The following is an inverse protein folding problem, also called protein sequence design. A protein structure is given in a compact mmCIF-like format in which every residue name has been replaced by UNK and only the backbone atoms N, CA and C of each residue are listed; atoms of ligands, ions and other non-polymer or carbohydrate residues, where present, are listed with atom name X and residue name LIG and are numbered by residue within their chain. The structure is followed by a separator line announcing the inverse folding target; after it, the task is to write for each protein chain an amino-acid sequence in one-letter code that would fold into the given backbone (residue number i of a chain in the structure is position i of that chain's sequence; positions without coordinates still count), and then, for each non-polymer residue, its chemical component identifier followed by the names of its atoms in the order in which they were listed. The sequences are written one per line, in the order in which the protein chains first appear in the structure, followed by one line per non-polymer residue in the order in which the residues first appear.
data_IF_227021141293
#
_entry.id   IF_227021141293
#
_cell.length_a   1.000
_cell.length_b   1.000
_cell.length_c   1.000
_cell.angle_alpha   90.00
_cell.angle_beta   90.00
_cell.angle_gamma   90.00
#
_symmetry.space_group_name_H-M   'P 1'
#
loop_
_entity.id
_entity.type
_entity.pdbx_description
1 polymer ?
#
# COMPACT_ATOMS: atom_id res chain seq x y z
N UNK A 1 -5.88 -6.27 -22.68
CA UNK A 1 -7.00 -7.84 -23.31
C UNK A 1 -6.01 -8.41 -24.23
N UNK A 2 -5.91 -9.97 -23.43
CA UNK A 2 -5.51 -11.14 -23.99
C UNK A 2 -5.92 -11.68 -25.19
N UNK A 3 -7.14 -11.03 -25.71
CA UNK A 3 -7.41 -11.67 -27.40
C UNK A 3 -6.71 -11.01 -28.14
N UNK A 4 -6.18 -9.99 -27.93
CA UNK A 4 -5.19 -9.34 -29.15
C UNK A 4 -3.84 -10.37 -29.30
N UNK A 5 -3.52 -11.09 -27.54
CA UNK A 5 -2.55 -12.36 -27.84
C UNK A 5 -3.17 -13.60 -28.63
N UNK A 6 -3.95 -13.57 -28.52
CA UNK A 6 -4.74 -15.11 -28.73
C UNK A 6 -5.05 -14.94 -29.99
N UNK A 7 -5.59 -14.00 -30.79
CA UNK A 7 -6.15 -13.77 -32.04
C UNK A 7 -7.07 -14.38 -32.12
N UNK A 8 -8.20 -14.30 -31.27
CA UNK A 8 -9.45 -14.56 -30.80
C UNK A 8 -10.53 -13.76 -29.89
N UNK A 9 -11.52 -13.47 -29.89
CA UNK A 9 -12.60 -12.76 -28.61
C UNK A 9 -11.92 -13.72 -27.55
N UNK A 10 -11.96 -13.48 -26.29
CA UNK A 10 -11.50 -14.16 -25.06
C UNK A 10 -12.87 -13.87 -24.12
N UNK A 11 -13.57 -14.28 -23.89
CA UNK A 11 -14.53 -14.64 -22.98
C UNK A 11 -14.28 -14.75 -21.12
N UNK A 12 -14.91 -14.34 -20.38
CA UNK A 12 -14.19 -14.57 -18.64
C UNK A 12 -13.94 -15.62 -18.94
N UNK A 13 -14.24 -16.82 -19.25
CA UNK A 13 -14.47 -18.34 -18.99
C UNK A 13 -12.56 -18.74 -19.33
N UNK A 14 -12.50 -18.35 -20.74
CA UNK A 14 -10.85 -18.37 -21.79
C UNK A 14 -10.28 -17.93 -20.81
N UNK A 15 -10.71 -16.47 -20.44
CA UNK A 15 -9.77 -15.47 -19.43
C UNK A 15 -9.22 -16.47 -18.07
N UNK A 16 -9.89 -16.78 -17.38
CA UNK A 16 -9.71 -17.69 -16.38
C UNK A 16 -8.41 -18.91 -16.36
N UNK A 17 -9.27 -19.57 -17.50
CA UNK A 17 -8.75 -20.68 -17.90
C UNK A 17 -7.05 -20.57 -18.58
N UNK A 18 -7.13 -19.59 -19.15
CA UNK A 18 -5.53 -18.76 -19.56
C UNK A 18 -4.31 -18.53 -18.56
N UNK A 19 -5.32 -17.65 -17.73
CA UNK A 19 -4.86 -17.45 -16.53
C UNK A 19 -4.13 -18.73 -15.44
N UNK A 20 -4.81 -19.94 -15.41
CA UNK A 20 -4.89 -20.90 -14.59
C UNK A 20 -3.54 -21.50 -15.01
N UNK A 21 -3.49 -21.64 -16.52
CA UNK A 21 -2.86 -22.22 -17.76
C UNK A 21 -1.21 -21.51 -17.10
N UNK A 22 -0.64 -20.38 -17.11
CA UNK A 22 0.20 -19.37 -16.84
C UNK A 22 0.52 -18.82 -15.76
N UNK A 23 -0.43 -19.53 -14.92
CA UNK A 23 0.18 -19.26 -13.27
C UNK A 23 0.98 -19.83 -12.63
N UNK A 24 2.84 -19.85 -12.45
CA UNK A 24 3.75 -20.25 -12.11
C UNK A 24 4.25 -19.98 -10.83
N UNK A 25 3.65 -21.09 -9.81
CA UNK A 25 3.62 -21.11 -8.53
C UNK A 25 5.35 -21.13 -8.32
N UNK A 26 6.43 -21.24 -8.87
CA UNK A 26 7.73 -22.37 -9.20
C UNK A 26 8.84 -20.58 -8.84
N UNK A 27 7.83 -19.45 -9.42
CA UNK A 27 8.73 -18.38 -9.58
C UNK A 27 9.33 -17.58 -8.43
N UNK A 28 10.45 -17.70 -8.57
CA UNK A 28 12.09 -16.81 -7.86
C UNK A 28 12.59 -15.85 -7.80
N UNK A 29 13.17 -15.20 -7.13
CA UNK A 29 14.23 -13.77 -7.19
C UNK A 29 14.79 -13.99 -8.75
N UNK A 30 15.28 -15.67 -9.08
CA UNK A 30 16.08 -15.65 -9.82
C UNK A 30 15.19 -15.55 -11.35
N UNK A 31 14.47 -15.23 -11.38
CA UNK A 31 13.16 -15.72 -12.60
C UNK A 31 12.91 -14.32 -13.00
N UNK A 32 12.97 -13.69 -11.95
CA UNK A 32 12.89 -11.97 -12.47
C UNK A 32 14.04 -11.38 -13.07
N UNK A 33 15.66 -12.11 -12.76
CA UNK A 33 16.72 -11.95 -14.01
C UNK A 33 16.55 -12.05 -15.17
N UNK A 34 15.52 -12.85 -15.70
CA UNK A 34 15.05 -13.39 -17.06
C UNK A 34 14.10 -12.30 -17.34
N UNK A 35 13.10 -12.10 -16.61
CA UNK A 35 12.25 -11.00 -16.85
C UNK A 35 12.99 -9.60 -16.98
N UNK A 36 13.92 -9.19 -16.30
CA UNK A 36 15.17 -8.17 -16.73
C UNK A 36 15.47 -8.04 -18.24
N UNK A 37 15.95 -9.24 -18.34
CA UNK A 37 16.44 -8.92 -19.47
C UNK A 37 15.63 -8.74 -21.27
N UNK A 38 14.45 -8.58 -20.86
CA UNK A 38 13.67 -8.74 -21.73
C UNK A 38 12.78 -7.03 -21.74
N UNK A 39 12.41 -6.55 -20.88
CA UNK A 39 12.23 -5.36 -20.11
C UNK A 39 13.23 -4.09 -20.22
N UNK A 40 13.01 -3.30 -20.77
CA UNK A 40 14.25 -1.97 -20.48
C UNK A 40 13.42 -0.54 -19.14
N UNK A 41 11.93 -0.79 -19.02
CA UNK A 41 11.94 0.37 -18.20
C UNK A 41 11.22 0.06 -16.50
N UNK A 42 10.77 1.11 -16.56
CA UNK A 42 10.68 0.61 -14.60
C UNK A 42 9.98 -0.88 -14.30
N UNK A 43 10.63 -1.76 -13.19
CA UNK A 43 10.23 -2.52 -12.53
C UNK A 43 9.56 -2.36 -10.79
N UNK A 44 8.35 -3.23 -10.48
CA UNK A 44 8.14 -2.98 -9.31
C UNK A 44 7.39 -4.25 -9.07
N UNK A 45 7.90 -4.82 -8.06
CA UNK A 45 7.21 -6.27 -7.51
C UNK A 45 6.65 -5.56 -6.01
N UNK A 46 5.10 -6.37 -6.66
CA UNK A 46 4.08 -6.06 -5.70
C UNK A 46 3.88 -7.33 -5.15
N UNK A 47 3.70 -7.03 -3.60
CA UNK A 47 3.43 -8.15 -2.86
C UNK A 47 4.15 -8.31 -1.65
N UNK A 48 5.05 -7.75 -1.35
CA UNK A 48 5.91 -7.39 -0.07
C UNK A 48 5.14 -7.40 1.54
N UNK A 49 5.01 -7.91 2.16
CA UNK A 49 4.82 -8.35 3.07
C UNK A 49 6.05 -8.28 4.15
N UNK A 50 7.15 -8.88 4.38
CA UNK A 50 8.40 -8.83 4.77
C UNK A 50 9.55 -8.08 4.23
N UNK A 51 10.29 -7.62 5.26
CA UNK A 51 11.42 -6.62 4.97
C UNK A 51 12.72 -7.15 4.39
N UNK A 52 12.99 -8.43 4.23
CA UNK A 52 13.89 -8.97 4.00
C UNK A 52 13.90 -9.07 2.37
N UNK A 53 12.19 -10.14 1.98
CA UNK A 53 11.76 -9.47 0.55
C UNK A 53 11.86 -8.02 0.05
N UNK A 54 11.70 -7.33 0.98
CA UNK A 54 11.89 -5.75 0.12
C UNK A 54 13.62 -5.36 -0.14
N UNK A 55 14.72 -5.84 0.74
CA UNK A 55 16.04 -6.24 0.89
C UNK A 55 16.40 -6.90 -0.33
N UNK A 56 15.88 -7.84 -0.84
CA UNK A 56 15.98 -8.60 -2.12
C UNK A 56 15.83 -7.69 -3.30
N UNK A 57 14.33 -6.75 -3.26
CA UNK A 57 14.10 -6.31 -4.56
C UNK A 57 15.33 -5.14 -4.78
N UNK A 58 15.58 -4.48 -3.69
CA UNK A 58 16.81 -3.66 -3.74
C UNK A 58 17.72 -4.13 -4.26
N UNK A 59 18.28 -5.88 -3.63
CA UNK A 59 19.55 -6.51 -4.23
C UNK A 59 19.19 -6.80 -5.74
N UNK A 60 18.01 -7.09 -6.10
CA UNK A 60 17.94 -7.05 -7.92
C UNK A 60 17.65 -6.23 -8.18
N UNK A 61 17.82 -4.86 -8.02
CA UNK A 61 17.74 -3.88 -8.85
C UNK A 61 16.73 -3.23 -9.15
N UNK A 62 14.98 -3.63 -8.61
CA UNK A 62 13.86 -3.07 -8.68
C UNK A 62 14.08 -1.82 -8.43
N UNK A 63 12.96 -0.80 -9.70
CA UNK A 63 13.05 0.35 -9.30
C UNK A 63 11.79 0.92 -8.44
N UNK A 64 11.10 -0.21 -7.98
CA UNK A 64 10.00 0.13 -6.56
C UNK A 64 9.17 -1.56 -5.85
N UNK A 65 8.57 -1.11 -4.70
CA UNK A 65 7.96 -2.06 -4.33
C UNK A 65 6.74 -1.62 -4.05
N UNK A 66 5.79 -2.31 -3.82
CA UNK A 66 4.37 -2.23 -3.66
C UNK A 66 3.84 -3.18 -1.96
N UNK A 67 3.99 -2.57 -1.25
CA UNK A 67 3.67 -3.10 0.14
C UNK A 67 2.28 -3.79 0.28
N UNK A 68 1.86 -4.91 0.02
CA UNK A 68 0.26 -5.06 -0.36
C UNK A 68 0.29 -6.38 0.03
N UNK A 69 -1.22 -6.60 0.39
CA UNK A 69 -1.44 -8.13 0.59
C UNK A 69 -2.71 -8.42 -0.34
N UNK A 70 -2.48 -8.21 -1.34
CA UNK A 70 -3.43 -8.39 -2.69
C UNK A 70 -4.68 -7.29 -2.58
N UNK A 71 -5.15 -6.49 -1.32
CA UNK A 71 -6.32 -6.33 -1.08
C UNK A 71 -6.97 -7.25 0.09
N UNK A 72 -6.23 -8.19 0.41
CA UNK A 72 -6.96 -9.31 1.38
C UNK A 72 -7.67 -10.41 1.01
N UNK A 73 -7.21 -10.78 -0.47
CA UNK A 73 -7.77 -11.67 -1.46
C UNK A 73 -6.73 -12.99 -1.46
N UNK A 74 -5.53 -12.72 -1.19
CA UNK A 74 -4.34 -14.35 -1.95
C UNK A 74 -4.58 -14.86 -0.22
N UNK A 75 -4.03 -14.93 1.34
CA UNK A 75 -3.53 -15.42 2.11
C UNK A 75 -4.37 -14.91 3.54
N UNK A 76 -5.23 -15.57 4.00
CA UNK A 76 -5.92 -14.84 5.19
C UNK A 76 -5.13 -15.13 6.45
N UNK A 77 -5.22 -13.78 7.39
CA UNK A 77 -4.53 -14.11 8.78
C UNK A 77 -2.91 -13.15 8.43
N UNK A 78 -2.32 -13.35 7.11
CA UNK A 78 -1.18 -12.11 7.02
C UNK A 78 -1.31 -10.38 7.46
N UNK A 79 -0.59 -9.77 8.00
CA UNK A 79 -0.33 -8.28 8.10
C UNK A 79 -1.17 -7.77 7.06
N UNK A 80 -1.70 -6.29 7.90
CA UNK A 80 -2.39 -5.71 7.01
C UNK A 80 -1.11 -4.66 6.35
N UNK A 81 -1.24 -4.03 5.42
CA UNK A 81 0.30 -3.28 4.22
C UNK A 81 0.15 -1.98 5.42
N UNK A 82 -0.94 -1.81 6.11
CA UNK A 82 -0.32 -0.92 6.89
C UNK A 82 0.91 -1.33 8.14
N UNK A 83 0.39 -2.37 8.47
CA UNK A 83 1.33 -2.90 9.98
C UNK A 83 2.62 -3.20 9.25
N UNK A 84 2.71 -4.00 8.03
CA UNK A 84 3.83 -4.79 7.25
C UNK A 84 5.02 -2.98 7.09
N UNK A 85 3.94 -2.37 6.83
CA UNK A 85 4.99 -1.28 5.73
C UNK A 85 5.91 -0.75 6.77
N UNK A 86 6.05 -0.05 8.46
CA UNK A 86 7.09 0.76 8.91
C UNK A 86 8.59 -0.82 8.82
N UNK A 87 8.39 -1.45 8.97
CA UNK A 87 9.57 -2.33 8.96
C UNK A 87 9.90 -2.83 7.96
N UNK A 88 9.19 -1.91 5.92
CA UNK A 88 9.56 -2.73 5.59
C UNK A 88 10.47 -1.18 5.08
N UNK A 89 10.34 -0.13 5.26
CA UNK A 89 10.25 1.14 4.84
C UNK A 89 11.61 1.44 5.54
N UNK A 90 11.93 1.06 7.04
CA UNK A 90 13.50 1.15 7.82
C UNK A 90 14.43 0.11 7.20
N UNK A 91 13.78 -0.69 6.56
CA UNK A 91 14.88 -1.74 5.72
C UNK A 91 15.18 -0.98 4.76
N UNK A 92 14.73 -0.40 3.87
CA UNK A 92 14.90 0.08 2.06
C UNK A 92 14.45 1.55 2.02
N UNK A 93 14.01 2.19 3.14
CA UNK A 93 13.49 3.61 2.18
C UNK A 93 15.11 4.65 2.23
N UNK A 94 14.67 5.35 0.32
CA UNK A 94 15.88 5.83 0.29
C UNK A 94 16.83 4.99 -0.93
N UNK A 95 16.35 3.65 -0.77
CA UNK A 95 16.88 2.54 -1.80
C UNK A 95 16.49 2.37 -3.19
N UNK A 96 14.94 2.62 -2.37
CA UNK A 96 13.77 1.91 -3.57
C UNK A 96 12.59 2.77 -3.43
N UNK A 97 12.18 2.91 -4.45
CA UNK A 97 10.56 3.51 -4.32
C UNK A 97 9.21 2.63 -4.03
N UNK A 98 8.24 3.00 -2.37
CA UNK A 98 7.92 2.10 -1.69
C UNK A 98 6.37 2.57 -2.28
N UNK A 99 5.93 1.82 -2.66
CA UNK A 99 4.34 2.24 -2.72
C UNK A 99 3.24 1.27 -1.68
N UNK A 100 2.15 1.85 -1.52
CA UNK A 100 1.10 0.88 -0.74
C UNK A 100 0.04 0.62 -0.86
N UNK A 101 -0.77 -0.67 -0.96
CA UNK A 101 -2.15 -0.55 -1.47
C UNK A 101 -2.62 -1.16 -0.57
N UNK A 102 -3.93 -1.82 -0.52
CA UNK A 102 -5.08 -2.74 0.88
C UNK A 102 -5.31 -1.96 1.64
N UNK A 103 -6.68 -1.22 1.47
CA UNK A 103 -7.57 -0.55 2.41
C UNK A 103 -7.77 1.34 2.72
N UNK A 104 -6.70 1.21 1.96
CA UNK A 104 -6.68 3.16 1.59
C UNK A 104 -8.71 3.94 1.11
N UNK A 105 -9.37 4.21 1.92
CA UNK A 105 -10.50 5.08 1.37
C UNK A 105 -10.61 6.51 1.29
N UNK A 106 -9.96 7.01 1.86
CA UNK A 106 -10.21 8.36 2.22
C UNK A 106 -8.63 8.95 2.09
N UNK A 107 -8.90 10.67 2.36
CA UNK A 107 -7.35 11.56 2.42
C UNK A 107 -6.56 11.13 3.26
N UNK A 108 -6.95 11.03 4.52
CA UNK A 108 -6.57 10.36 5.75
C UNK A 108 -5.62 9.31 6.05
N UNK A 109 -6.22 8.15 5.10
CA UNK A 109 -5.59 7.19 5.13
C UNK A 109 -4.17 7.40 4.18
N UNK A 110 -4.51 8.34 3.25
CA UNK A 110 -3.18 8.42 2.29
C UNK A 110 -1.83 8.96 3.05
N UNK A 111 -2.52 10.03 4.12
CA UNK A 111 -1.31 10.84 4.78
C UNK A 111 -0.69 10.36 5.56
N UNK A 112 -1.59 8.71 6.40
CA UNK A 112 -1.00 7.68 7.20
C UNK A 112 -0.07 6.91 6.71
N UNK A 113 -0.25 6.72 5.43
CA UNK A 113 0.51 5.40 5.11
C UNK A 113 1.85 5.90 4.12
N UNK A 114 1.53 7.37 3.96
CA UNK A 114 2.71 8.30 3.51
C UNK A 114 3.94 8.46 5.07
N UNK A 115 3.01 8.71 5.89
CA UNK A 115 3.48 8.89 7.17
C UNK A 115 4.16 7.67 7.90
N UNK A 116 3.64 6.74 7.53
CA UNK A 116 4.07 5.05 7.87
C UNK A 116 5.56 4.97 6.68
N UNK A 117 5.76 5.29 5.89
CA UNK A 117 7.16 5.00 5.10
C UNK A 117 6.54 4.71 3.71
N UNK A 118 5.12 5.14 3.04
CA UNK A 118 5.40 4.78 1.53
C UNK A 118 5.85 6.66 0.63
N UNK A 119 6.16 6.10 -0.29
CA UNK A 119 6.30 7.61 -1.17
C UNK A 119 4.85 7.52 -1.79
N UNK A 120 3.62 6.59 -1.58
CA UNK A 120 2.70 6.73 -2.57
C UNK A 120 1.93 6.16 -2.04
N UNK A 121 0.61 5.86 -2.30
CA UNK A 121 -0.59 4.84 -2.53
C UNK A 121 -1.44 4.42 -3.64
N UNK A 122 -1.86 3.31 -3.51
CA UNK A 122 -2.82 2.55 -4.56
C UNK A 122 -4.20 2.28 -4.15
N UNK A 123 -4.87 2.69 -5.24
CA UNK A 123 -6.81 2.53 -4.62
C UNK A 123 -7.06 1.36 -5.70
N UNK A 124 -7.65 0.09 -5.11
CA UNK A 124 -8.06 -0.65 -5.69
C UNK A 124 -9.79 -1.03 -5.89
N UNK A 125 -10.70 -1.24 -4.30
CA UNK A 125 -11.94 -1.60 -4.45
C UNK A 125 -12.91 0.02 -4.25
N UNK A 126 -12.19 0.97 -3.98
CA UNK A 126 -12.50 2.30 -3.69
C UNK A 126 -12.88 2.98 -5.45
N UNK A 127 -11.77 2.48 -6.30
CA UNK A 127 -11.34 3.31 -7.48
C UNK A 127 -12.69 2.69 -8.02
N UNK A 128 -12.76 1.08 -8.01
CA UNK A 128 -14.10 0.42 -8.43
C UNK A 128 -15.65 0.22 -7.98
N UNK A 129 -15.42 0.60 -7.12
CA UNK A 129 -16.76 1.29 -6.68
C UNK A 129 -17.43 2.95 -7.41
N UNK A 130 -16.59 3.47 -7.13
CA UNK A 130 -16.63 4.98 -7.68
C UNK A 130 -16.98 4.83 -8.97
N UNK A 131 -16.61 3.88 -9.85
CA UNK A 131 -16.35 3.61 -11.54
C UNK A 131 -18.11 3.23 -11.32
N UNK A 132 -17.83 2.11 -10.94
CA UNK A 132 -19.36 1.78 -10.71
C UNK A 132 -20.56 2.54 -11.04
N UNK A 133 -20.59 3.34 -9.91
CA UNK A 133 -21.41 4.40 -9.80
C UNK A 133 -22.26 5.52 -10.55
N UNK A 134 -21.02 6.22 -10.95
CA UNK A 134 -20.90 7.20 -11.61
C UNK A 134 -19.78 7.32 -12.82
N UNK A 135 -19.27 5.99 -13.44
CA UNK A 135 -18.62 6.31 -14.83
C UNK A 135 -17.09 6.99 -14.11
N UNK A 136 -16.58 7.71 -15.34
CA UNK A 136 -15.13 8.86 -14.71
C UNK A 136 -15.53 9.79 -13.89
N UNK A 137 -16.60 10.33 -13.94
CA UNK A 137 -17.57 11.36 -12.87
C UNK A 137 -17.34 10.80 -11.68
N UNK A 138 -17.70 9.54 -11.00
CA UNK A 138 -17.52 9.22 -9.78
C UNK A 138 -15.90 8.93 -9.49
N UNK A 139 -15.39 8.02 -10.57
CA UNK A 139 -13.73 8.64 -10.32
C UNK A 139 -13.19 9.92 -9.55
N UNK A 140 -13.43 10.51 -11.32
CA UNK A 140 -13.10 12.10 -10.79
C UNK A 140 -13.65 12.83 -9.37
N UNK A 141 -14.64 12.27 -8.50
CA UNK A 141 -15.28 12.72 -7.65
C UNK A 141 -14.59 12.32 -6.64
N UNK A 142 -14.20 10.65 -6.12
CA UNK A 142 -13.09 10.38 -5.31
C UNK A 142 -12.30 10.95 -5.56
N UNK A 143 -11.03 11.05 -6.46
CA UNK A 143 -9.93 11.39 -6.06
C UNK A 143 -9.67 13.21 -5.73
N UNK A 144 -10.68 13.59 -6.42
CA UNK A 144 -11.07 14.99 -5.33
C UNK A 144 -10.88 15.26 -4.35
N UNK A 145 -12.42 14.43 -3.25
CA UNK A 145 -12.40 13.93 -2.11
C UNK A 145 -10.85 13.46 -1.38
N UNK A 146 -10.20 12.32 -2.11
CA UNK A 146 -8.95 12.53 -1.47
C UNK A 146 -8.21 13.47 -1.31
N UNK A 147 -7.86 14.67 -2.27
CA UNK A 147 -6.75 15.40 -2.13
C UNK A 147 -7.50 16.57 -1.21
N UNK A 148 -8.75 16.96 -1.13
CA UNK A 148 -9.61 17.33 0.02
C UNK A 148 -9.19 17.33 1.26
N UNK A 149 -9.57 15.81 1.49
CA UNK A 149 -9.11 15.02 2.87
C UNK A 149 -7.74 15.27 3.10
N UNK A 150 -6.75 14.38 2.33
CA UNK A 150 -5.27 15.29 2.31
C UNK A 150 -4.59 16.74 2.80
N UNK A 151 -5.68 17.51 1.95
CA UNK A 151 -5.22 19.18 2.77
C UNK A 151 -5.74 19.12 4.20
N UNK A 152 -6.90 18.71 4.26
CA UNK A 152 -7.23 19.12 5.65
C UNK A 152 -6.47 18.28 6.92
N UNK A 153 -5.83 16.63 6.33
CA UNK A 153 -5.02 16.29 7.41
C UNK A 153 -3.87 16.73 7.56
N UNK A 154 -3.17 17.56 6.52
CA UNK A 154 -1.96 18.25 6.89
C UNK A 154 -2.01 19.43 7.34
N UNK A 155 -3.34 19.89 6.74
CA UNK A 155 -3.18 21.61 7.94
C UNK A 155 -3.79 21.20 9.26
N UNK A 156 -3.91 19.95 9.98
CA UNK A 156 -4.43 19.88 11.24
C UNK A 156 -3.28 19.10 11.56
N UNK A 157 -2.39 18.02 11.24
CA UNK A 157 -1.06 18.00 11.35
C UNK A 157 0.34 18.92 11.34
N UNK A 158 0.10 19.86 10.71
CA UNK A 158 0.85 21.42 10.42
C UNK A 158 1.77 20.84 9.45
N UNK A 159 2.24 19.77 8.50
CA UNK A 159 2.63 19.49 7.28
C UNK A 159 2.26 20.31 6.20
N UNK A 160 2.92 21.31 5.72
CA UNK A 160 2.76 22.43 4.77
C UNK A 160 2.64 21.71 3.37
N UNK A 161 3.94 20.62 3.22
CA UNK A 161 4.27 19.71 1.89
C UNK A 161 3.76 18.34 2.13
N UNK A 162 4.36 17.54 1.10
CA UNK A 162 4.40 15.68 1.56
C UNK A 162 5.28 15.44 2.04
N UNK A 163 6.49 16.10 1.67
CA UNK A 163 7.44 15.42 2.31
C UNK A 163 8.11 15.86 4.00
N UNK A 164 6.89 16.64 4.72
CA UNK A 164 6.67 16.92 5.75
C UNK A 164 6.03 15.89 6.20
N UNK A 165 5.19 14.76 5.73
CA UNK A 165 4.69 14.17 6.60
C UNK A 165 5.39 12.75 6.92
N UNK A 166 5.79 12.78 8.19
CA UNK A 166 6.71 11.92 8.59
C UNK A 166 5.85 10.96 9.91
N UNK A 167 6.59 10.12 10.58
CA UNK A 167 6.27 9.19 11.60
C UNK A 167 5.62 10.14 13.07
N UNK A 168 6.46 11.47 12.85
CA UNK A 168 5.70 12.12 13.97
C UNK A 168 4.78 12.50 13.96
N UNK A 169 3.91 12.40 12.45
CA UNK A 169 2.08 12.53 12.68
C UNK A 169 1.74 11.80 13.05
N UNK A 170 2.20 10.44 13.24
CA UNK A 170 1.56 9.52 14.34
C UNK A 170 1.58 9.27 15.69
N UNK A 171 0.62 9.02 16.37
CA UNK A 171 0.97 8.50 17.86
C UNK A 171 1.98 7.15 17.79
N UNK A 172 3.36 7.78 18.40
CA UNK A 172 4.08 6.36 18.51
C UNK A 172 3.63 5.68 19.41
N UNK A 173 3.14 4.37 19.38
CA UNK A 173 2.80 3.49 19.74
C UNK A 173 2.18 3.80 21.61
N UNK A 174 1.20 3.70 21.93
CA UNK A 174 1.41 4.22 23.77
C UNK A 174 1.65 2.78 24.40
N UNK A 175 3.17 2.84 24.35
CA UNK A 175 3.82 1.62 25.58
C UNK A 175 2.05 1.23 26.23
N UNK A 176 2.97 0.16 26.46
CA UNK A 176 1.94 -0.90 27.71
C UNK A 176 1.73 -0.18 28.87
N UNK A 177 2.09 1.17 29.12
CA UNK A 177 2.31 1.63 30.06
C UNK A 177 1.00 2.95 29.53
N UNK A 178 0.04 3.71 29.88
CA UNK A 178 -0.30 4.47 29.25
C UNK A 178 -0.24 5.37 30.30
N UNK A 179 0.53 6.99 30.16
CA UNK A 179 1.03 8.08 30.83
C UNK A 179 0.49 7.94 32.06
N UNK A 180 0.78 8.28 33.19
CA UNK A 180 0.59 8.34 34.48
C UNK A 180 -0.47 9.23 34.81
N UNK A 181 -0.68 9.85 33.82
CA UNK A 181 -1.51 11.47 33.87
C UNK A 181 -3.03 11.21 33.51
N UNK A 182 -3.32 9.77 33.15
CA UNK A 182 -4.76 9.19 33.46
C UNK A 182 -5.12 8.17 34.22
N UNK A 183 -4.48 8.25 35.45
CA UNK A 183 -5.13 6.88 36.34
C UNK A 183 -6.00 8.55 37.42
N UNK A 184 -7.37 8.01 37.48
CA UNK A 184 -8.45 9.09 38.45
C UNK A 184 -7.80 9.42 39.27
N UNK A 185 -7.79 10.65 40.06
CA UNK A 185 -6.88 11.16 41.29
C UNK A 185 -7.72 10.30 42.41
N UNK A 186 -7.65 9.62 42.82
CA UNK A 186 -8.17 9.29 44.12
C UNK A 186 -8.32 10.11 44.68
N UNK A 187 -10.09 10.44 44.70
CA UNK A 187 -10.27 11.22 45.73
C UNK A 187 -9.79 11.19 47.24
N UNK A 188 -9.50 12.19 47.77
CA UNK A 188 -8.68 12.65 48.62
C UNK A 188 -9.49 11.93 50.21
N UNK A 189 -8.91 11.86 51.32
CA UNK A 189 -9.32 11.69 52.69
C UNK A 189 -10.52 12.35 52.96
N UNK A 190 -11.49 11.99 53.21
CA UNK A 190 -13.07 12.43 54.02
C UNK A 190 -13.03 11.28 55.61
N UNK A 191 -12.68 11.91 56.69
CA UNK A 191 -13.39 11.46 57.95
C UNK A 191 -12.62 10.39 58.39
#
# INVERSE_FOLDING_TARGET
NISAYLGKPTGLEDYIGWLGNNFDPSISWKDLEWIRDFWDGPMVIKGILDPEDARDAVRFGADGIVVSNHGGRQLDGVLSSARALPAIADAVKGDIAILADSGIRNGLDVVRMIALGADTVLLGRAFLYALATAGQAGVANLLNLIEKEMKVAMTLTGAKSISEITQDSLVQGLGKELPTALAPMAKGNAA
#
